data_IF_952467881854
#
_entry.id   IF_952467881854
#
_cell.length_a   1.000
_cell.length_b   1.000
_cell.length_c   1.000
_cell.angle_alpha   90.00
_cell.angle_beta   90.00
_cell.angle_gamma   90.00
#
_symmetry.space_group_name_H-M   'P 1'
#
loop_
_entity.id
_entity.type
_entity.pdbx_description
1 polymer ?
#
# COMPACT_ATOMS: atom_id res chain seq x y z
N UNK A 1 22.05 -8.45 -11.46
CA UNK A 1 20.33 -8.71 -10.71
C UNK A 1 20.27 -6.95 -11.52
N UNK A 2 18.72 -6.92 -11.72
CA UNK A 2 18.02 -5.66 -12.22
C UNK A 2 16.94 -5.77 -11.76
N UNK A 3 16.17 -4.65 -10.56
CA UNK A 3 14.71 -4.71 -9.95
C UNK A 3 14.14 -3.24 -10.31
N UNK A 4 13.01 -3.64 -10.39
CA UNK A 4 12.07 -2.53 -11.18
C UNK A 4 11.26 -1.97 -9.77
N UNK A 5 11.52 -0.82 -9.32
CA UNK A 5 11.07 -0.15 -8.15
C UNK A 5 9.53 1.04 -8.55
N UNK A 6 8.37 0.42 -8.12
CA UNK A 6 7.16 1.19 -7.88
C UNK A 6 6.68 1.35 -7.64
N UNK A 7 6.03 2.61 -7.18
CA UNK A 7 5.34 3.47 -5.77
C UNK A 7 3.74 3.61 -5.87
N UNK A 8 3.31 2.84 -4.97
CA UNK A 8 2.08 2.45 -5.21
C UNK A 8 1.22 3.19 -3.50
N UNK A 9 0.29 4.03 -3.68
CA UNK A 9 -0.44 4.06 -2.28
C UNK A 9 -1.59 3.10 -2.59
N UNK A 10 -1.77 2.32 -0.98
CA UNK A 10 -3.18 1.53 -0.64
C UNK A 10 -3.55 2.34 0.31
N UNK A 11 -4.94 1.68 0.13
CA UNK A 11 -6.41 2.22 1.48
C UNK A 11 -6.72 1.38 2.05
N UNK A 12 -7.32 1.67 3.15
CA UNK A 12 -8.30 0.95 3.76
C UNK A 12 -8.62 1.26 4.81
N UNK A 13 -9.95 0.77 5.35
CA UNK A 13 -10.47 1.91 6.31
C UNK A 13 -10.39 0.54 7.97
N UNK A 14 -9.48 -0.49 7.89
CA UNK A 14 -9.00 -0.84 8.84
C UNK A 14 -7.79 -1.12 9.55
N UNK A 15 -6.99 -0.14 8.81
CA UNK A 15 -5.45 0.21 8.75
C UNK A 15 -4.58 -0.19 7.67
N UNK A 16 -3.32 0.00 8.52
CA UNK A 16 -2.25 0.16 7.46
C UNK A 16 -1.53 -0.82 6.65
N UNK A 17 -1.87 -2.47 7.63
CA UNK A 17 -1.55 -3.58 7.42
C UNK A 17 -2.59 -4.08 5.99
N UNK A 18 -3.75 -4.10 5.89
CA UNK A 18 -4.88 -3.66 5.09
C UNK A 18 -4.77 -2.71 4.07
N UNK A 19 -4.20 -2.10 3.86
CA UNK A 19 -3.78 -1.00 3.10
C UNK A 19 -2.54 -1.47 2.33
N UNK A 20 -1.73 -1.97 2.75
CA UNK A 20 -0.45 -1.92 2.34
C UNK A 20 -1.02 -3.58 1.22
N UNK A 21 -1.49 -4.34 1.95
CA UNK A 21 -2.16 -5.72 1.17
C UNK A 21 -2.71 -5.35 -0.19
N UNK A 22 -3.82 -4.58 -0.06
CA UNK A 22 -4.23 -3.67 -1.12
C UNK A 22 -3.91 -3.29 -2.12
N UNK A 23 -2.36 -2.92 -1.80
CA UNK A 23 -1.69 -2.07 -2.26
C UNK A 23 -0.77 -3.09 -3.38
N UNK A 24 -0.29 -4.50 -2.62
CA UNK A 24 -0.01 -5.54 -3.53
C UNK A 24 -0.72 -6.64 -4.49
N UNK A 25 -1.93 -6.67 -3.76
CA UNK A 25 -3.02 -6.92 -4.76
C UNK A 25 -3.23 -6.80 -5.83
N UNK A 26 -3.40 -5.04 -5.69
CA UNK A 26 -3.86 -3.85 -7.27
C UNK A 26 -2.11 -4.61 -7.78
N UNK A 27 -0.96 -4.69 -7.39
CA UNK A 27 -0.06 -3.95 -8.15
C UNK A 27 -0.01 -5.49 -8.83
N UNK A 28 -0.49 -6.68 -8.04
CA UNK A 28 -0.10 -8.32 -8.85
C UNK A 28 -0.95 -8.97 -9.75
N UNK A 29 -1.85 -7.69 -10.27
CA UNK A 29 -2.95 -8.08 -11.14
C UNK A 29 -1.84 -7.89 -12.42
N UNK A 30 -1.08 -7.07 -12.82
CA UNK A 30 -0.06 -6.59 -13.65
C UNK A 30 1.52 -6.86 -13.56
N UNK A 31 1.71 -6.94 -12.30
CA UNK A 31 3.69 -6.65 -11.69
C UNK A 31 3.50 -8.51 -11.22
N UNK A 32 4.45 -9.47 -12.01
CA UNK A 32 4.69 -10.39 -11.15
C UNK A 32 5.66 -10.71 -10.95
N UNK A 33 5.86 -11.43 -10.17
CA UNK A 33 7.06 -11.90 -9.08
C UNK A 33 7.47 -10.61 -7.94
N UNK A 34 6.61 -10.04 -7.23
CA UNK A 34 6.61 -9.13 -6.25
C UNK A 34 7.51 -10.07 -5.18
N UNK A 35 8.44 -9.41 -4.59
CA UNK A 35 9.61 -9.72 -3.53
C UNK A 35 9.81 -8.94 -2.44
N UNK A 36 9.21 -7.85 -2.04
CA UNK A 36 9.44 -7.23 -0.91
C UNK A 36 8.32 -5.89 -1.34
N UNK A 37 8.00 -4.93 -0.19
CA UNK A 37 7.42 -3.96 -0.29
C UNK A 37 7.64 -3.22 0.88
N UNK A 38 7.90 -1.97 0.65
CA UNK A 38 8.98 -0.91 1.90
C UNK A 38 7.18 0.49 1.94
N UNK A 39 6.87 0.10 3.36
CA UNK A 39 6.26 0.88 3.54
C UNK A 39 7.13 2.10 3.59
N UNK A 40 6.94 3.30 2.74
CA UNK A 40 7.75 4.97 3.08
C UNK A 40 6.81 5.88 3.80
N UNK A 41 5.71 5.89 3.74
CA UNK A 41 4.94 6.85 4.39
C UNK A 41 3.65 6.38 4.52
N UNK A 42 3.03 6.25 5.94
CA UNK A 42 1.54 6.06 6.40
C UNK A 42 0.72 7.23 6.72
N UNK A 43 -0.30 7.50 6.03
CA UNK A 43 -1.32 8.55 5.97
C UNK A 43 -2.84 8.39 6.41
N UNK A 44 -3.27 9.14 7.09
CA UNK A 44 -5.14 9.11 7.35
C UNK A 44 -5.81 9.98 7.20
N UNK A 45 -6.68 9.78 6.76
CA UNK A 45 -7.80 10.90 6.53
C UNK A 45 -8.33 11.34 8.01
N UNK A 46 -8.55 12.20 8.16
CA UNK A 46 -9.03 12.57 9.73
C UNK A 46 -10.69 13.63 9.49
N UNK A 47 -11.62 13.38 10.40
CA UNK A 47 -12.95 13.80 10.32
C UNK A 47 -13.52 14.34 11.07
N UNK A 48 -13.70 15.32 11.86
CA UNK A 48 -14.37 15.59 13.13
C UNK A 48 -13.12 14.81 13.94
N UNK A 49 -11.74 15.29 13.91
CA UNK A 49 -11.28 14.77 15.27
C UNK A 49 -10.77 13.27 15.16
N UNK A 50 -11.17 12.90 14.41
CA UNK A 50 -11.48 11.23 14.26
C UNK A 50 -10.73 10.88 12.98
N UNK A 51 -9.66 9.62 13.07
CA UNK A 51 -9.36 9.09 11.74
C UNK A 51 -10.69 8.31 11.40
N UNK A 52 -10.97 8.52 9.84
CA UNK A 52 -12.26 7.49 9.19
C UNK A 52 -11.41 7.46 7.40
#
# INVERSE_FOLDING_TARGET
>A
MVVKIIELIGSSPNGWMEAAQNAVDEAAKTVRNIKSIHVKRCTAKVEKNKIV
#
